data_IF_540484963118
#
_entry.id   IF_540484963118
#
_cell.length_a   1.000
_cell.length_b   1.000
_cell.length_c   1.000
_cell.angle_alpha   90.00
_cell.angle_beta   90.00
_cell.angle_gamma   90.00
#
_symmetry.space_group_name_H-M   'P 1'
#
loop_
_entity.id
_entity.type
_entity.pdbx_description
1 polymer ?
#
# COMPACT_ATOMS: atom_id res chain seq x y z
N UNK A 1 -16.05 11.61 -9.89
CA UNK A 1 -16.95 9.99 -10.22
C UNK A 1 -18.16 9.40 -8.84
N UNK A 2 -18.19 10.75 -8.36
CA UNK A 2 -19.74 10.41 -7.72
C UNK A 2 -21.33 10.63 -8.31
N UNK A 3 -21.10 11.81 -9.34
CA UNK A 3 -22.41 12.15 -10.17
C UNK A 3 -22.88 10.92 -11.31
N UNK A 4 -22.22 10.08 -11.48
CA UNK A 4 -22.58 8.90 -12.45
C UNK A 4 -23.81 7.72 -11.85
N UNK A 5 -23.78 7.88 -10.61
CA UNK A 5 -24.44 6.32 -9.83
C UNK A 5 -26.08 6.85 -9.56
N UNK A 6 -26.34 8.26 -9.68
CA UNK A 6 -27.78 8.76 -9.61
C UNK A 6 -28.84 8.40 -10.86
N UNK A 7 -27.71 8.54 -12.19
CA UNK A 7 -28.84 8.17 -13.34
C UNK A 7 -29.18 6.47 -13.19
N UNK A 8 -28.14 5.59 -13.09
CA UNK A 8 -28.18 4.32 -13.14
C UNK A 8 -29.64 4.08 -12.28
N UNK A 9 -29.72 4.39 -10.44
CA UNK A 9 -30.49 4.19 -9.91
C UNK A 9 -32.01 4.69 -10.66
N UNK A 10 -32.22 5.59 -10.87
CA UNK A 10 -33.06 5.89 -12.18
C UNK A 10 -34.12 5.15 -13.21
N UNK A 11 -33.17 4.87 -13.67
CA UNK A 11 -33.13 4.07 -14.71
C UNK A 11 -33.86 2.73 -14.29
N UNK A 12 -33.31 1.74 -12.99
CA UNK A 12 -33.89 0.40 -12.12
C UNK A 12 -35.25 0.93 -12.19
N UNK A 13 -35.36 1.60 -11.50
CA UNK A 13 -36.68 2.08 -11.02
C UNK A 13 -37.68 2.06 -12.06
N UNK A 14 -37.65 2.79 -12.99
CA UNK A 14 -38.39 2.86 -14.28
C UNK A 14 -38.63 1.15 -14.80
N UNK A 15 -37.59 0.44 -14.91
CA UNK A 15 -37.37 -0.79 -15.61
C UNK A 15 -38.71 -1.72 -14.20
N UNK A 16 -38.35 -1.59 -13.29
CA UNK A 16 -39.21 -2.76 -12.19
C UNK A 16 -40.30 -2.20 -12.45
N UNK A 17 -40.86 -1.25 -12.91
CA UNK A 17 -42.43 -0.37 -12.77
C UNK A 17 -43.00 -0.78 -13.68
N UNK A 18 -42.21 -0.71 -15.11
CA UNK A 18 -42.26 -0.80 -16.36
C UNK A 18 -42.62 -2.92 -16.37
N UNK A 19 -41.73 -3.35 -16.20
CA UNK A 19 -41.59 -4.97 -16.07
C UNK A 19 -42.77 -4.79 -15.01
N UNK A 20 -43.39 -4.45 -13.98
CA UNK A 20 -44.61 -5.02 -13.08
C UNK A 20 -45.88 -4.81 -13.73
N UNK A 21 -46.21 -3.74 -14.64
CA UNK A 21 -47.31 -3.53 -15.43
C UNK A 21 -47.45 -4.10 -16.48
N UNK A 22 -45.95 -4.55 -17.18
CA UNK A 22 -46.28 -5.37 -18.45
C UNK A 22 -46.88 -6.54 -17.72
N UNK A 23 -46.16 -7.46 -17.13
CA UNK A 23 -47.08 -8.67 -16.34
C UNK A 23 -48.46 -8.48 -15.65
N UNK A 24 -48.65 -7.28 -15.35
CA UNK A 24 -49.95 -7.37 -15.10
C UNK A 24 -50.73 -7.53 -16.34
N UNK A 25 -50.63 -6.13 -17.67
CA UNK A 25 -51.49 -7.02 -18.58
C UNK A 25 -51.20 -7.75 -19.37
N UNK A 26 -50.10 -8.62 -19.58
CA UNK A 26 -49.89 -9.76 -19.89
C UNK A 26 -50.77 -11.03 -18.91
N UNK A 27 -51.17 -10.83 -17.98
CA UNK A 27 -51.71 -11.64 -16.49
C UNK A 27 -53.16 -11.18 -17.15
N UNK A 28 -53.77 -10.03 -17.52
CA UNK A 28 -55.25 -9.71 -18.06
C UNK A 28 -55.62 -9.93 -18.48
N UNK A 29 -54.57 -9.88 -20.10
CA UNK A 29 -55.24 -9.92 -21.36
C UNK A 29 -54.94 -11.90 -21.38
N UNK A 30 -54.45 -12.22 -21.35
CA UNK A 30 -54.34 -14.00 -20.79
C UNK A 30 -55.73 -14.69 -20.36
N UNK A 31 -56.28 -13.36 -18.80
CA UNK A 31 -57.48 -14.10 -18.30
C UNK A 31 -58.45 -13.68 -18.93
N UNK A 32 -58.52 -12.63 -19.87
CA UNK A 32 -59.54 -12.12 -20.41
C UNK A 32 -60.13 -13.02 -21.32
N UNK A 33 -59.01 -13.74 -22.55
CA UNK A 33 -58.65 -14.67 -23.26
C UNK A 33 -59.57 -15.84 -22.92
N UNK A 34 -59.20 -16.34 -21.54
CA UNK A 34 -59.73 -17.31 -20.81
C UNK A 34 -61.22 -17.44 -20.23
N UNK A 35 -61.62 -16.08 -19.53
CA UNK A 35 -63.04 -15.93 -19.63
C UNK A 35 -63.72 -16.11 -20.44
N UNK A 36 -63.94 -15.63 -21.47
CA UNK A 36 -64.31 -15.69 -22.89
C UNK A 36 -64.41 -17.09 -23.24
N UNK A 37 -63.68 -17.75 -22.95
CA UNK A 37 -63.44 -19.70 -23.49
C UNK A 37 -63.88 -20.34 -22.56
N UNK A 38 -63.92 -19.60 -21.81
CA UNK A 38 -64.41 -20.27 -20.35
C UNK A 38 -66.29 -20.16 -20.04
N UNK A 39 -66.73 -18.76 -19.88
CA UNK A 39 -68.12 -18.79 -20.11
C UNK A 39 -69.07 -19.50 -21.25
N UNK A 40 -68.36 -20.10 -22.04
CA UNK A 40 -69.19 -21.10 -22.78
C UNK A 40 -69.94 -22.59 -21.96
N UNK A 41 -69.19 -22.87 -21.10
CA UNK A 41 -69.45 -23.95 -20.65
C UNK A 41 -69.62 -23.91 -18.71
N UNK A 42 -71.00 -24.53 -18.05
CA UNK A 42 -71.38 -23.92 -17.22
C UNK A 42 -71.41 -24.22 -15.80
N UNK A 43 -69.65 -24.20 -15.09
CA UNK A 43 -69.24 -24.59 -14.11
C UNK A 43 -68.83 -23.11 -13.51
N UNK A 44 -69.33 -22.48 -12.89
CA UNK A 44 -68.84 -20.72 -12.30
C UNK A 44 -67.93 -21.50 -10.68
N UNK A 45 -68.26 -22.58 -10.32
CA UNK A 45 -67.30 -23.13 -9.56
C UNK A 45 -65.71 -22.88 -9.74
N UNK A 46 -65.55 -23.48 -11.00
CA UNK A 46 -64.39 -23.89 -11.63
C UNK A 46 -63.69 -22.62 -12.06
N UNK A 47 -64.27 -21.92 -12.59
CA UNK A 47 -64.17 -20.15 -13.01
C UNK A 47 -63.09 -19.37 -11.37
N UNK A 48 -64.46 -19.89 -10.32
CA UNK A 48 -64.13 -18.88 -9.53
C UNK A 48 -62.73 -19.68 -8.59
N UNK A 49 -62.78 -20.26 -8.34
CA UNK A 49 -61.91 -21.31 -8.10
C UNK A 49 -60.06 -21.18 -8.97
N UNK A 50 -60.31 -20.95 -10.32
CA UNK A 50 -59.18 -20.86 -10.68
C UNK A 50 -58.42 -18.92 -10.77
N UNK A 51 -59.44 -18.49 -10.67
CA UNK A 51 -59.43 -16.96 -10.82
C UNK A 51 -59.04 -16.91 -9.49
N UNK A 52 -59.55 -17.26 -8.40
CA UNK A 52 -59.49 -17.13 -7.06
C UNK A 52 -57.52 -17.52 -6.53
N UNK A 53 -57.63 -18.27 -7.10
CA UNK A 53 -56.19 -19.50 -6.81
C UNK A 53 -54.61 -18.24 -7.82
N UNK A 54 -55.10 -17.97 -8.76
CA UNK A 54 -53.93 -17.01 -9.45
C UNK A 54 -53.98 -15.60 -8.99
N UNK A 55 -54.94 -15.16 -8.47
CA UNK A 55 -54.79 -13.82 -7.94
C UNK A 55 -54.05 -13.90 -6.46
N UNK A 56 -54.89 -14.51 -6.19
CA UNK A 56 -53.93 -14.88 -4.66
C UNK A 56 -52.63 -15.66 -4.18
N UNK A 57 -52.39 -16.49 -5.19
CA UNK A 57 -51.21 -16.79 -5.95
C UNK A 57 -50.15 -15.62 -6.22
N UNK A 58 -50.20 -14.95 -7.25
CA UNK A 58 -49.76 -13.85 -7.53
C UNK A 58 -49.33 -12.66 -6.50
N UNK A 59 -50.23 -12.58 -5.51
CA UNK A 59 -50.40 -11.53 -4.58
C UNK A 59 -48.96 -12.15 -3.68
N UNK A 60 -49.56 -13.07 -3.10
CA UNK A 60 -48.56 -13.92 -2.25
C UNK A 60 -47.21 -14.04 -3.02
N UNK A 61 -47.03 -14.60 -3.85
CA UNK A 61 -45.68 -14.30 -4.65
C UNK A 61 -44.65 -13.38 -4.64
N UNK A 62 -45.55 -12.12 -5.13
CA UNK A 62 -45.13 -10.72 -5.01
C UNK A 62 -44.69 -10.25 -3.63
N UNK A 63 -45.29 -10.77 -2.49
CA UNK A 63 -45.35 -10.45 -1.16
C UNK A 63 -43.68 -11.25 -0.79
N UNK A 64 -43.73 -12.53 -0.80
CA UNK A 64 -42.82 -13.66 -0.83
C UNK A 64 -41.28 -12.13 -1.35
N UNK A 65 -41.11 -12.39 -2.98
CA UNK A 65 -40.55 -11.73 -3.52
C UNK A 65 -39.84 -10.75 -3.35
N UNK A 66 -40.72 -9.57 -2.63
CA UNK A 66 -40.79 -8.42 -1.89
C UNK A 66 -39.62 -8.55 -0.53
N UNK A 67 -40.04 -9.71 -0.08
CA UNK A 67 -39.34 -9.78 1.24
C UNK A 67 -37.81 -10.29 1.13
N UNK A 68 -37.86 -11.32 0.18
CA UNK A 68 -36.59 -12.06 0.04
C UNK A 68 -35.90 -10.69 -0.76
N UNK A 69 -36.15 -9.77 -1.73
CA UNK A 69 -35.05 -8.54 -1.58
C UNK A 69 -35.04 -7.53 -1.22
N UNK A 70 -35.71 -7.65 -0.24
CA UNK A 70 -35.35 -6.66 1.08
C UNK A 70 -34.03 -7.27 1.76
N UNK A 71 -34.61 -8.70 2.22
CA UNK A 71 -33.18 -9.84 2.93
C UNK A 71 -31.69 -9.27 2.09
N UNK A 72 -32.15 -9.60 0.52
CA UNK A 72 -30.83 -10.01 -0.06
C UNK A 72 -30.27 -8.31 -0.39
N UNK A 73 -31.16 -6.79 -0.38
CA UNK A 73 -30.58 -6.18 -0.33
C UNK A 73 -29.82 -5.91 0.83
N UNK A 74 -30.21 -6.19 1.86
CA UNK A 74 -29.48 -6.07 3.48
C UNK A 74 -28.31 -6.58 3.68
N UNK A 75 -28.37 -7.91 2.99
CA UNK A 75 -27.08 -8.65 3.14
C UNK A 75 -25.81 -8.10 1.83
N UNK A 76 -26.65 -7.97 0.82
CA UNK A 76 -25.69 -7.20 -0.07
C UNK A 76 -24.59 -5.97 0.21
N UNK A 77 -25.66 -4.99 0.90
CA UNK A 77 -24.78 -3.85 2.00
C UNK A 77 -23.84 -4.03 2.96
N UNK A 78 -24.30 -4.91 3.70
CA UNK A 78 -23.51 -6.28 4.70
C UNK A 78 -22.21 -6.00 4.42
N UNK A 79 -22.25 -7.20 3.26
CA UNK A 79 -21.33 -7.76 1.90
C UNK A 79 -20.39 -6.75 1.86
N UNK A 80 -20.69 -5.81 1.00
CA UNK A 80 -20.33 -4.91 0.64
C UNK A 80 -19.41 -3.88 1.82
N UNK A 81 -20.01 -3.68 2.61
CA UNK A 81 -19.05 -2.57 4.01
C UNK A 81 -18.51 -3.34 4.59
N UNK A 82 -17.83 -5.16 4.83
CA UNK A 82 -17.31 -6.02 5.18
C UNK A 82 -16.06 -5.99 4.37
N UNK A 83 -16.52 -5.80 3.09
CA UNK A 83 -15.52 -6.17 2.09
C UNK A 83 -14.68 -4.64 1.80
N UNK A 84 -15.39 -3.07 1.92
CA UNK A 84 -14.51 -2.62 2.11
C UNK A 84 -13.55 -1.75 3.44
N UNK A 85 -13.95 -2.48 4.57
CA UNK A 85 -13.35 -2.10 5.54
C UNK A 85 -12.16 -3.50 5.42
N UNK A 86 -12.35 -4.64 5.23
CA UNK A 86 -11.31 -5.93 4.92
C UNK A 86 -10.16 -4.83 4.06
N UNK A 87 -10.81 -4.59 2.87
CA UNK A 87 -9.65 -3.55 1.49
C UNK A 87 -9.29 -2.46 1.90
N UNK A 88 -9.62 -2.02 3.09
CA UNK A 88 -8.77 -0.79 3.69
C UNK A 88 -7.77 -1.14 5.08
N UNK A 89 -8.07 -2.34 5.93
CA UNK A 89 -7.56 -3.21 6.74
C UNK A 89 -6.33 -3.75 5.74
N UNK A 90 -6.34 -3.82 4.59
CA UNK A 90 -5.49 -4.34 3.55
C UNK A 90 -4.62 -3.75 3.57
N UNK A 91 -4.93 -2.54 2.92
CA UNK A 91 -4.32 -1.23 2.51
C UNK A 91 -2.92 -0.70 3.95
N UNK A 92 -3.81 -0.71 4.73
CA UNK A 92 -2.75 -0.16 5.94
C UNK A 92 -1.67 -1.56 6.33
N UNK A 93 -2.02 -2.39 6.40
CA UNK A 93 -0.76 -3.54 6.27
C UNK A 93 0.13 -3.72 5.60
N UNK A 94 -0.01 -3.34 4.21
CA UNK A 94 0.69 -3.60 3.31
C UNK A 94 1.31 -2.13 3.59
N UNK A 95 1.38 -0.89 3.94
CA UNK A 95 1.84 0.38 4.46
C UNK A 95 2.57 0.04 5.57
N UNK A 96 2.18 -0.71 6.51
CA UNK A 96 3.07 -1.08 7.69
C UNK A 96 4.31 -1.67 7.52
N UNK A 97 3.98 -3.04 6.60
CA UNK A 97 5.15 -3.52 5.89
C UNK A 97 5.61 -2.91 5.30
N UNK A 98 6.14 -2.08 4.74
CA UNK A 98 6.92 -1.32 3.91
C UNK A 98 7.70 -0.71 4.39
N UNK A 99 6.81 0.17 5.81
CA UNK A 99 7.56 1.17 6.47
C UNK A 99 8.58 0.14 7.42
N UNK A 100 8.14 -0.92 8.02
CA UNK A 100 9.05 -2.00 8.71
C UNK A 100 10.09 -2.29 7.86
N UNK A 101 10.07 -2.31 6.68
CA UNK A 101 10.83 -2.69 5.60
C UNK A 101 12.08 -1.86 5.40
N UNK A 102 11.52 -0.53 5.04
CA UNK A 102 12.10 0.63 4.94
C UNK A 102 13.01 1.00 6.33
N UNK A 103 12.39 0.70 7.27
CA UNK A 103 13.09 1.18 8.64
C UNK A 103 14.25 0.01 8.84
N UNK A 104 13.92 -1.32 8.75
CA UNK A 104 15.05 -2.36 8.55
C UNK A 104 16.30 -2.09 7.68
N UNK A 105 16.18 -1.77 6.32
CA UNK A 105 16.76 -1.03 5.71
C UNK A 105 18.04 -0.29 6.15
N UNK A 106 16.98 0.99 6.65
CA UNK A 106 17.70 2.20 7.37
C UNK A 106 19.18 2.23 8.13
N UNK A 107 18.23 0.79 9.07
CA UNK A 107 18.95 0.67 10.33
C UNK A 107 20.53 -0.43 9.85
N UNK A 108 20.25 -1.55 8.88
CA UNK A 108 21.19 -2.08 8.15
C UNK A 108 22.40 -0.97 7.72
N UNK A 109 22.02 0.11 6.98
CA UNK A 109 22.99 1.02 6.18
C UNK A 109 23.55 1.41 7.35
N UNK A 110 22.86 1.81 8.14
CA UNK A 110 23.72 2.69 9.45
C UNK A 110 24.52 1.98 10.06
N UNK A 111 24.14 0.53 10.68
CA UNK A 111 24.87 -0.27 11.52
C UNK A 111 26.33 -0.76 10.26
N UNK A 112 26.34 -0.98 8.94
CA UNK A 112 27.29 -1.13 8.10
C UNK A 112 28.39 -0.49 8.14
N UNK A 113 27.86 1.39 8.18
CA UNK A 113 29.18 2.36 7.84
C UNK A 113 29.53 2.53 9.51
N UNK A 114 28.66 2.29 10.85
CA UNK A 114 29.16 2.79 11.94
C UNK A 114 30.15 1.09 12.08
N UNK A 115 30.00 0.07 11.99
CA UNK A 115 31.04 -1.10 11.72
C UNK A 115 32.03 -0.72 10.84
N UNK A 116 32.13 -0.28 9.87
CA UNK A 116 33.18 0.05 9.13
C UNK A 116 34.40 1.31 9.77
N UNK A 117 32.96 2.22 10.40
CA UNK A 117 34.34 2.98 11.33
C UNK A 117 34.84 2.73 12.42
N UNK A 118 34.01 1.44 13.37
CA UNK A 118 34.81 0.86 14.16
C UNK A 118 36.06 0.44 13.61
N UNK A 119 35.90 -0.35 12.82
CA UNK A 119 36.96 -1.26 12.26
C UNK A 119 38.58 -0.22 12.08
N UNK A 120 37.96 0.92 11.50
CA UNK A 120 38.84 1.77 11.17
C UNK A 120 39.50 2.85 12.28
N UNK A 121 38.94 2.59 13.20
CA UNK A 121 39.37 2.98 14.68
C UNK A 121 40.16 2.01 14.71
N UNK A 122 39.55 0.99 15.13
CA UNK A 122 40.41 -0.25 15.62
C UNK A 122 41.75 -0.50 14.87
N UNK A 123 42.41 0.01 13.85
CA UNK A 123 43.75 0.52 12.98
C UNK A 123 44.05 1.30 12.68
N UNK A 124 43.91 2.20 14.10
CA UNK A 124 44.32 3.76 14.01
C UNK A 124 44.27 4.37 12.62
N UNK A 125 43.21 4.22 11.81
CA UNK A 125 42.56 5.40 10.73
C UNK A 125 42.12 6.45 11.03
N UNK A 126 42.07 6.57 11.99
CA UNK A 126 40.60 8.15 12.59
C UNK A 126 41.82 9.27 11.69
N UNK A 127 42.62 9.61 11.14
CA UNK A 127 43.08 10.47 10.72
C UNK A 127 42.82 10.55 9.29
N UNK A 128 42.21 9.52 8.64
CA UNK A 128 42.35 9.28 7.24
C UNK A 128 40.38 9.97 6.81
N UNK A 129 40.15 10.37 5.72
CA UNK A 129 39.32 10.75 5.15
C UNK A 129 37.62 9.67 5.80
N UNK A 130 36.76 10.02 5.59
CA UNK A 130 35.55 9.34 6.24
C UNK A 130 35.44 8.31 4.83
N UNK A 131 35.47 8.73 3.63
CA UNK A 131 35.21 7.68 2.71
C UNK A 131 36.45 6.70 2.53
N UNK A 132 37.39 6.80 3.05
CA UNK A 132 38.34 6.01 3.27
C UNK A 132 38.27 4.48 4.09
N UNK A 133 37.51 5.27 4.98
CA UNK A 133 37.18 4.03 6.24
C UNK A 133 35.78 3.76 6.63
N UNK A 134 34.84 3.64 5.61
CA UNK A 134 33.66 3.31 5.53
C UNK A 134 33.93 2.16 4.05
N UNK A 135 33.41 0.75 4.23
CA UNK A 135 33.40 -0.06 3.00
C UNK A 135 32.57 0.15 2.45
N UNK A 136 32.72 -0.46 0.94
CA UNK A 136 31.11 -0.41 0.76
C UNK A 136 30.03 -0.87 1.02
N UNK A 137 28.94 -0.06 0.86
CA UNK A 137 28.11 -0.73 1.61
C UNK A 137 27.21 -1.61 0.50
N UNK A 138 27.27 -2.67 1.21
CA UNK A 138 26.05 -3.96 0.58
C UNK A 138 25.05 -4.15 1.08
N UNK A 139 24.05 -3.37 -0.24
CA UNK A 139 22.89 -3.69 0.50
C UNK A 139 21.40 -4.36 -0.38
N UNK A 140 20.09 -4.05 -0.21
CA UNK A 140 18.95 -3.90 -1.22
C UNK A 140 19.13 -2.67 -1.74
N UNK A 141 18.99 -2.20 -2.65
CA UNK A 141 19.04 -0.81 -3.57
C UNK A 141 17.44 -0.74 -4.02
N UNK A 142 16.45 -1.96 -3.31
CA UNK A 142 15.21 -1.61 -3.52
C UNK A 142 14.29 -0.37 -2.85
N UNK A 143 13.50 0.38 -3.85
CA UNK A 143 12.55 1.75 -3.27
C UNK A 143 11.55 1.26 -3.56
N UNK A 144 10.62 1.85 -2.45
CA UNK A 144 9.36 1.56 -2.29
C UNK A 144 8.75 3.13 -2.18
N UNK A 145 7.65 2.88 -3.39
CA UNK A 145 6.80 3.84 -3.70
C UNK A 145 5.57 3.62 -3.00
N UNK A 146 4.99 4.75 -2.27
CA UNK A 146 3.40 4.73 -1.40
C UNK A 146 2.23 4.83 -2.67
N UNK A 147 1.08 4.15 -2.65
CA UNK A 147 0.54 4.24 -3.26
C UNK A 147 -0.81 4.84 -2.73
N UNK A 148 -1.65 5.96 -3.25
CA UNK A 148 -2.51 6.54 -2.77
C UNK A 148 -3.54 6.25 -1.91
N UNK A 149 -3.79 5.03 -2.48
CA UNK A 149 -4.98 4.12 -1.62
C UNK A 149 -4.23 3.30 -0.23
N UNK A 150 -2.97 3.31 0.15
CA UNK A 150 -2.59 2.74 1.03
C UNK A 150 -2.70 3.76 2.41
N UNK A 151 -2.88 5.24 1.66
CA UNK A 151 -3.09 6.98 2.54
C UNK A 151 -4.13 6.57 2.82
N UNK A 152 -5.39 6.03 1.91
CA UNK A 152 -6.83 6.66 2.22
C UNK A 152 -7.19 6.10 3.45
N UNK A 153 -7.04 5.28 4.63
CA UNK A 153 -7.44 4.74 6.08
C UNK A 153 -6.76 5.96 6.82
N UNK A 154 -5.58 6.76 6.50
CA UNK A 154 -4.91 7.69 7.32
C UNK A 154 -5.44 9.10 7.33
N UNK A 155 -6.19 9.04 6.01
CA UNK A 155 -6.93 10.53 5.39
C UNK A 155 -8.29 10.26 5.88
N UNK A 156 -9.18 9.24 6.29
CA UNK A 156 -10.40 8.67 6.88
C UNK A 156 -10.29 9.07 8.31
N UNK A 157 -9.46 8.59 8.96
CA UNK A 157 -9.03 8.41 10.41
C UNK A 157 -8.58 10.12 10.65
N UNK A 158 -8.30 11.10 9.90
CA UNK A 158 -7.94 12.69 9.74
C UNK A 158 -6.31 12.58 10.86
N UNK A 159 -5.84 11.99 10.56
CA UNK A 159 -4.45 11.71 10.98
C UNK A 159 -3.13 12.16 9.92
N UNK A 160 -3.11 13.77 9.52
CA UNK A 160 -2.80 14.05 8.42
C UNK A 160 -0.74 14.24 9.17
N UNK A 161 -1.05 14.05 10.18
CA UNK A 161 0.47 14.28 10.30
C UNK A 161 1.24 12.54 9.99
N UNK A 162 0.40 11.86 10.58
CA UNK A 162 1.26 10.47 10.68
C UNK A 162 0.99 9.94 8.80
N UNK A 163 0.28 10.48 8.19
CA UNK A 163 0.00 10.91 6.52
C UNK A 163 1.15 11.07 5.71
N UNK A 164 1.42 12.60 6.64
CA UNK A 164 2.66 13.03 5.63
C UNK A 164 3.68 12.91 5.95
N UNK A 165 4.16 11.92 7.80
CA UNK A 165 5.40 11.16 7.79
C UNK A 165 5.29 10.14 6.88
N UNK A 166 4.66 9.34 6.70
CA UNK A 166 4.68 8.47 5.53
C UNK A 166 5.34 8.98 4.16
N UNK A 167 4.50 10.04 3.85
CA UNK A 167 5.19 10.30 2.37
C UNK A 167 6.38 10.44 2.70
N UNK A 168 6.89 11.42 3.51
CA UNK A 168 8.00 12.25 3.68
C UNK A 168 9.22 10.70 4.05
N UNK A 169 8.40 9.96 4.53
CA UNK A 169 9.56 8.75 5.07
C UNK A 169 10.12 8.39 3.64
N UNK A 170 9.32 7.87 2.77
CA UNK A 170 9.00 7.07 1.18
C UNK A 170 10.18 7.89 0.79
N UNK A 171 9.84 9.05 0.07
CA UNK A 171 9.98 10.04 -0.64
C UNK A 171 12.33 10.00 -0.09
N UNK A 172 11.97 10.52 1.32
CA UNK A 172 13.27 10.55 1.46
C UNK A 172 14.47 9.07 1.27
N UNK A 173 13.79 8.12 1.78
CA UNK A 173 14.32 6.83 1.67
C UNK A 173 14.91 6.74 0.18
N UNK A 174 14.25 7.17 -0.99
CA UNK A 174 14.57 6.98 -2.25
C UNK A 174 15.52 7.26 -2.57
N UNK A 175 15.38 8.88 -1.80
CA UNK A 175 16.66 9.80 -2.06
C UNK A 175 17.79 8.94 -1.58
N UNK A 176 17.83 8.38 -0.28
CA UNK A 176 18.96 8.11 0.46
C UNK A 176 19.57 7.10 -0.68
N UNK A 177 18.32 5.86 -0.69
CA UNK A 177 19.04 4.95 -1.84
C UNK A 177 19.87 5.50 -2.94
N UNK A 178 19.66 6.25 -3.97
CA UNK A 178 19.82 6.86 -4.31
C UNK A 178 21.59 7.69 -3.92
N UNK A 179 21.47 8.14 -3.35
CA UNK A 179 22.85 8.82 -2.65
C UNK A 179 23.87 7.72 -2.61
N UNK A 180 23.11 6.50 -2.07
CA UNK A 180 24.43 5.05 -1.57
C UNK A 180 24.32 4.41 -3.14
N UNK A 181 23.76 4.68 -4.14
CA UNK A 181 24.03 3.45 -5.25
C UNK A 181 25.08 4.74 -5.76
N UNK A 182 24.82 6.26 -6.27
CA UNK A 182 26.06 6.99 -6.67
C UNK A 182 27.15 6.86 -5.94
N UNK A 183 27.42 6.80 -4.22
CA UNK A 183 28.42 6.53 -3.50
C UNK A 183 29.30 5.34 -3.87
N UNK A 184 28.68 4.66 -4.45
CA UNK A 184 29.21 3.08 -4.41
C UNK A 184 29.82 3.05 -5.90
N UNK A 185 29.15 3.40 -7.23
CA UNK A 185 29.55 3.88 -8.36
C UNK A 185 30.98 4.32 -8.28
N UNK A 186 30.91 5.90 -7.49
CA UNK A 186 31.83 6.34 -7.57
C UNK A 186 33.47 5.89 -7.11
N UNK A 187 32.61 5.37 -5.99
CA UNK A 187 33.99 4.09 -5.62
C UNK A 187 34.77 2.99 -6.39
N UNK A 188 33.33 2.87 -7.43
CA UNK A 188 33.66 1.83 -8.43
C UNK A 188 35.19 2.71 -9.71
N UNK A 189 34.80 3.71 -9.68
CA UNK A 189 35.53 4.79 -10.37
C UNK A 189 36.48 4.70 -9.94
N UNK A 190 36.84 4.87 -8.57
CA UNK A 190 38.63 5.53 -7.51
C UNK A 190 38.76 3.72 -7.95
N UNK A 191 38.26 2.68 -7.68
CA UNK A 191 38.79 1.25 -8.28
C UNK A 191 39.51 1.05 -9.03
N UNK A 192 38.89 1.65 -10.40
CA UNK A 192 39.34 1.53 -11.85
C UNK A 192 40.92 2.70 -11.89
N UNK A 193 40.63 4.02 -11.19
CA UNK A 193 41.88 4.56 -10.79
C UNK A 193 43.33 3.94 -10.48
N UNK A 194 43.14 3.24 -9.17
CA UNK A 194 44.17 2.41 -8.01
C UNK A 194 44.56 1.20 -8.45
N UNK A 195 43.54 0.41 -9.38
CA UNK A 195 44.00 -1.41 -9.74
C UNK A 195 45.41 -1.13 -10.69
N UNK A 196 44.87 -0.14 -11.34
CA UNK A 196 45.98 -0.05 -12.40
C UNK A 196 47.98 -0.10 -12.42
N UNK A 197 48.00 0.09 -10.51
CA UNK A 197 48.95 0.55 -10.33
C UNK A 197 49.68 -0.39 -9.39
N UNK A 198 49.96 -1.95 -8.90
CA UNK A 198 50.41 -2.63 -8.44
C UNK A 198 51.57 -3.04 -9.61
N UNK A 199 52.28 -2.12 -9.57
CA UNK A 199 53.51 -2.85 -10.74
C UNK A 199 54.83 -2.59 -9.90
N UNK A 200 55.34 -3.89 -10.01
CA UNK A 200 56.58 -4.15 -8.96
C UNK A 200 57.25 -3.76 -9.90
N UNK A 201 58.22 -2.73 -9.37
CA UNK A 201 59.59 -2.44 -10.29
C UNK A 201 59.93 -1.74 -9.16
N UNK A 202 61.16 -3.18 -9.47
CA UNK A 202 62.80 -2.80 -9.01
C UNK A 202 62.97 -2.82 -7.09
N UNK A 203 61.75 -4.41 -6.44
CA UNK A 203 61.73 -4.93 -5.35
C UNK A 203 61.16 -3.71 -4.37
N UNK A 204 60.54 -2.93 -4.33
CA UNK A 204 59.68 -1.59 -3.66
C UNK A 204 58.45 -1.61 -4.38
N UNK A 205 57.39 -2.09 -3.38
CA UNK A 205 56.03 -1.89 -3.18
C UNK A 205 55.87 -0.52 -3.28
N UNK A 206 56.04 0.68 -4.24
CA UNK A 206 55.40 2.13 -4.30
C UNK A 206 54.32 1.72 -5.04
N UNK A 207 53.21 2.08 -4.09
CA UNK A 207 51.74 2.43 -4.59
C UNK A 207 51.80 3.85 -5.32
N UNK A 208 52.87 3.90 -6.56
CA UNK A 208 52.81 4.67 -7.06
C UNK A 208 51.71 5.60 -8.23
N UNK A 209 50.82 6.14 -7.44
CA UNK A 209 49.92 6.64 -8.51
C UNK A 209 50.74 8.29 -9.26
N UNK A 210 50.19 8.21 -10.41
CA UNK A 210 51.51 9.51 -11.23
C UNK A 210 50.30 10.41 -10.80
N UNK A 211 51.32 11.67 -10.86
CA UNK A 211 50.29 13.02 -10.84
C UNK A 211 49.21 13.08 -11.50
N UNK A 212 49.05 12.49 -12.92
CA UNK A 212 48.18 12.71 -13.29
C UNK A 212 46.35 12.12 -12.98
N UNK A 213 46.96 10.48 -12.51
CA UNK A 213 45.73 10.10 -11.82
C UNK A 213 45.64 10.36 -10.20
N UNK A 214 46.53 11.29 -9.28
CA UNK A 214 45.98 12.13 -8.53
C UNK A 214 45.15 13.35 -8.56
N UNK A 215 45.77 13.14 -9.90
CA UNK A 215 44.71 14.93 -10.17
C UNK A 215 43.04 14.56 -10.57
N UNK A 216 43.25 13.63 -11.07
CA UNK A 216 42.24 12.71 -11.25
C UNK A 216 41.09 12.04 -10.15
N UNK A 217 41.77 11.93 -9.39
CA UNK A 217 41.49 10.82 -7.83
C UNK A 217 40.48 11.94 -7.32
N UNK A 218 41.46 12.98 -7.22
CA UNK A 218 41.04 14.45 -5.78
C UNK A 218 40.06 15.00 -6.18
N UNK A 219 38.77 15.05 -7.43
CA UNK A 219 37.63 15.26 -7.36
C UNK A 219 36.50 14.29 -7.12
N UNK A 220 36.80 12.84 -6.93
CA UNK A 220 36.08 11.99 -6.63
C UNK A 220 36.24 11.95 -5.39
N UNK A 221 37.42 12.09 -4.63
CA UNK A 221 37.51 12.08 -3.43
C UNK A 221 36.54 12.98 -2.06
N UNK A 222 37.20 14.03 -2.72
CA UNK A 222 35.74 15.21 -2.50
C UNK A 222 34.42 15.21 -2.70
N UNK A 223 33.92 14.57 -3.87
CA UNK A 223 32.47 14.40 -4.00
C UNK A 223 32.11 13.08 -3.22
N UNK A 224 33.02 11.80 -2.86
CA UNK A 224 32.76 10.74 -1.91
C UNK A 224 32.62 10.91 -0.14
N UNK A 225 33.19 12.09 -0.27
CA UNK A 225 33.67 12.49 1.37
C UNK A 225 32.05 13.37 1.24
N UNK A 226 32.07 14.08 0.87
CA UNK A 226 30.74 14.98 0.83
C UNK A 226 29.76 14.01 0.85
N UNK A 227 29.14 12.66 -0.17
CA UNK A 227 28.11 12.13 -0.47
C UNK A 227 28.08 11.34 1.04
N UNK A 228 28.77 10.45 1.66
CA UNK A 228 29.33 9.57 2.58
C UNK A 228 28.70 10.61 4.30
N UNK A 229 29.01 11.69 4.60
CA UNK A 229 28.72 13.09 5.42
C UNK A 229 27.22 13.01 5.14
N UNK A 230 26.44 13.53 4.14
CA UNK A 230 25.20 13.32 3.74
C UNK A 230 23.92 12.07 3.94
N UNK A 231 24.93 11.27 3.76
CA UNK A 231 24.41 9.99 3.94
C UNK A 231 24.11 9.49 5.51
N UNK A 232 25.23 9.82 5.94
CA UNK A 232 25.25 9.56 7.40
C UNK A 232 24.25 10.70 8.35
N UNK A 233 24.49 12.05 8.02
CA UNK A 233 23.26 13.07 8.22
C UNK A 233 21.83 12.55 7.84
N UNK A 234 21.28 12.40 6.98
CA UNK A 234 20.26 11.69 6.40
C UNK A 234 19.80 10.35 7.58
N UNK A 235 20.45 9.35 7.79
CA UNK A 235 20.53 8.00 8.66
C UNK A 235 19.67 8.45 9.58
N UNK A 236 20.15 9.73 9.99
CA UNK A 236 19.91 10.23 11.68
C UNK A 236 19.00 10.45 11.62
N UNK A 237 18.20 11.75 10.71
CA UNK A 237 16.69 11.97 10.38
C UNK A 237 16.00 11.17 10.31
N UNK A 238 15.91 10.18 9.09
CA UNK A 238 15.13 9.47 8.16
C UNK A 238 14.83 8.21 10.08
N UNK A 239 16.32 7.52 10.09
CA UNK A 239 15.35 6.83 11.21
C UNK A 239 14.56 6.71 11.92
N UNK A 240 14.38 7.76 13.04
CA UNK A 240 13.24 8.05 14.43
C UNK A 240 12.02 8.36 13.34
N UNK A 241 11.99 8.99 11.99
CA UNK A 241 10.77 9.14 10.78
C UNK A 241 10.12 7.96 10.92
N UNK A 242 11.04 7.02 10.52
CA UNK A 242 10.86 5.49 9.65
C UNK A 242 10.28 4.57 11.36
N UNK A 243 11.12 4.78 12.69
CA UNK A 243 10.10 4.45 13.84
C UNK A 243 9.20 5.15 14.28
N UNK A 244 8.49 6.25 14.10
CA UNK A 244 7.63 7.00 14.19
C UNK A 244 6.39 6.06 13.04
N UNK A 245 6.88 6.12 12.27
CA UNK A 245 5.61 5.64 11.02
C UNK A 245 5.55 4.39 11.44
N UNK A 246 6.57 3.88 11.64
CA UNK A 246 6.04 1.92 11.63
C UNK A 246 5.14 1.37 12.91
N UNK A 247 5.47 2.52 14.22
CA UNK A 247 5.14 1.90 15.15
C UNK A 247 3.86 2.83 15.30
N UNK A 248 3.59 3.59 14.84
CA UNK A 248 2.21 4.84 15.60
C UNK A 248 1.16 3.97 14.49
N UNK A 249 1.08 3.54 13.08
CA UNK A 249 0.62 3.17 12.19
C UNK A 249 -0.49 2.31 13.06
N UNK A 250 -0.32 1.32 13.54
CA UNK A 250 -0.89 0.28 13.88
C UNK A 250 -1.89 0.68 15.09
N UNK A 251 -1.26 1.37 16.30
CA UNK A 251 -2.27 2.17 17.56
C UNK A 251 -2.99 3.09 16.71
N UNK A 252 -2.72 4.05 15.94
CA UNK A 252 -3.88 4.95 15.40
C UNK A 252 -4.88 4.28 14.25
N UNK A 253 -4.20 2.98 13.57
CA UNK A 253 -5.67 1.95 13.18
C UNK A 253 -6.37 1.35 13.75
N UNK A 254 -5.99 0.84 15.06
CA UNK A 254 -6.99 0.29 15.91
C UNK A 254 -7.71 1.46 16.64
N UNK A 255 -7.28 2.61 16.62
CA UNK A 255 -8.66 3.53 17.42
C UNK A 255 -9.70 3.52 16.07
N UNK A 256 -8.70 4.01 14.71
CA UNK A 256 -9.65 4.26 14.03
C UNK A 256 -11.03 2.99 13.94
N UNK A 257 -10.42 1.77 13.54
CA UNK A 257 -11.40 0.39 13.32
C UNK A 257 -12.17 0.51 14.69
N UNK A 258 -12.06 0.89 15.86
CA UNK A 258 -12.79 0.10 16.76
C UNK A 258 -12.30 -1.01 17.15
N UNK A 259 -11.18 -1.75 16.99
CA UNK A 259 -10.80 -3.26 16.95
C UNK A 259 -9.34 -3.51 17.89
N UNK A 260 -9.57 -3.86 18.79
CA UNK A 260 -8.01 -4.37 19.07
C UNK A 260 -7.29 -5.89 18.09
N UNK A 261 -7.95 -6.41 17.35
CA UNK A 261 -7.18 -7.46 16.74
C UNK A 261 -6.45 -6.87 15.69
N UNK A 262 -6.39 -5.37 15.14
CA UNK A 262 -5.18 -4.82 14.27
C UNK A 262 -4.43 -5.17 14.85
N UNK A 263 -3.23 -5.64 14.00
CA UNK A 263 -1.89 -5.41 14.74
C UNK A 263 -0.92 -4.39 14.70
N UNK A 264 -0.49 -4.37 16.01
CA UNK A 264 0.61 -3.34 16.19
C UNK A 264 2.68 -4.35 16.01
N UNK A 265 2.99 -3.09 16.04
CA UNK A 265 4.33 -3.41 16.07
C UNK A 265 5.25 -2.76 17.06
N UNK A 266 5.74 -3.26 17.81
CA UNK A 266 6.04 -2.96 19.36
C UNK A 266 8.06 -2.77 18.32
N UNK A 267 8.54 -1.51 19.18
CA UNK A 267 9.97 -1.33 19.47
C UNK A 267 10.31 -2.86 20.44
N UNK A 268 12.09 -3.37 19.63
CA UNK A 268 12.62 -4.25 20.10
C UNK A 268 12.82 -3.25 21.46
N UNK A 269 12.53 -4.67 22.86
CA UNK A 269 12.45 -4.05 24.45
C UNK A 269 11.57 -3.75 24.95
N UNK A 270 10.10 -3.67 24.41
CA UNK A 270 8.84 -2.66 24.96
C UNK A 270 8.27 -3.98 25.59
N UNK A 271 8.60 -5.35 26.13
CA UNK A 271 7.74 -5.91 27.05
C UNK A 271 8.60 -6.78 27.58
N UNK A 272 9.46 -7.04 27.66
CA UNK A 272 10.55 -7.23 29.11
C UNK A 272 10.82 -6.63 30.14
N UNK A 273 9.89 -5.89 31.01
CA UNK A 273 9.56 -5.41 31.63
C UNK A 273 8.55 -6.66 32.76
#
# INVERSE_FOLDING_TARGET
>A
MAQQNIGTVKNSVVQLITVGIFGAMVGAAVLLFLAEKFAATSDHATLLAGFGGAVIGSVLSALVSFILAKQASAETLLRDFEARLAEQKSYVLRLMVKASVVLSDLVAIRKAIDESLSNANDRNLTAEPLWKRVLPIVGSYQTFDIDAAELSPLIAAKDNALMQASVTLFMQHRNLIEAVRVYADLRGRVKEIVVHHFGSSEGVLTSGLTQEQMSKLMPLEIELESLIKTIRAMLTDLIPLAEKVTFEIGPAMQKFFGSQDFPVFAPKGAGEE
#
